data_IF_853864972283
#
_entry.id   IF_853864972283
#
_cell.length_a   1.000
_cell.length_b   1.000
_cell.length_c   1.000
_cell.angle_alpha   90.00
_cell.angle_beta   90.00
_cell.angle_gamma   90.00
#
_symmetry.space_group_name_H-M   'P 1'
#
loop_
_entity.id
_entity.type
_entity.pdbx_description
1 polymer ?
#
# COMPACT_ATOMS: atom_id res chain seq x y z
N UNK A 1 -14.30 -25.67 14.31
CA UNK A 1 -15.69 -24.39 14.83
C UNK A 1 -16.91 -25.13 15.53
N UNK A 2 -17.15 -24.75 16.47
CA UNK A 2 -18.83 -24.76 16.88
C UNK A 2 -19.87 -23.90 16.57
N UNK A 3 -20.86 -24.59 17.25
CA UNK A 3 -22.34 -23.56 16.73
C UNK A 3 -22.43 -22.31 17.46
N UNK A 4 -21.62 -21.96 18.05
CA UNK A 4 -21.60 -20.34 18.76
C UNK A 4 -20.84 -19.68 17.92
N UNK A 5 -19.50 -19.73 17.60
CA UNK A 5 -18.91 -19.59 16.69
C UNK A 5 -19.62 -19.34 14.88
N UNK A 6 -20.45 -20.39 14.81
CA UNK A 6 -21.54 -20.21 13.33
C UNK A 6 -22.06 -19.25 13.25
N UNK A 7 -22.49 -18.68 14.58
CA UNK A 7 -23.53 -17.68 14.75
C UNK A 7 -23.02 -16.32 14.60
N UNK A 8 -21.71 -16.51 15.50
CA UNK A 8 -20.52 -14.89 15.45
C UNK A 8 -20.24 -14.23 13.67
N UNK A 9 -19.67 -15.62 13.06
CA UNK A 9 -18.99 -15.95 11.66
C UNK A 9 -20.16 -15.25 10.59
N UNK A 10 -21.76 -15.40 10.98
CA UNK A 10 -22.66 -16.06 9.67
C UNK A 10 -22.32 -14.98 9.18
N UNK A 11 -22.48 -13.20 9.65
CA UNK A 11 -23.11 -12.18 8.40
C UNK A 11 -21.51 -12.08 8.06
N UNK A 12 -19.92 -12.40 8.23
CA UNK A 12 -19.07 -11.84 7.83
C UNK A 12 -19.01 -13.15 6.67
N UNK A 13 -19.46 -14.40 6.82
CA UNK A 13 -19.12 -15.30 5.92
C UNK A 13 -19.95 -15.07 4.73
N UNK A 14 -21.55 -14.51 4.72
CA UNK A 14 -22.42 -14.23 3.85
C UNK A 14 -21.67 -12.80 3.12
N UNK A 15 -21.19 -12.05 3.73
CA UNK A 15 -20.49 -10.57 3.40
C UNK A 15 -19.03 -10.76 2.50
N UNK A 16 -18.63 -12.14 2.71
CA UNK A 16 -17.15 -12.40 2.36
C UNK A 16 -16.21 -11.68 2.76
N UNK A 17 -16.24 -11.84 4.02
CA UNK A 17 -15.06 -11.00 4.96
C UNK A 17 -14.51 -11.67 6.09
N UNK A 18 -14.81 -13.22 5.88
CA UNK A 18 -13.88 -14.01 6.36
C UNK A 18 -12.51 -13.96 6.13
N UNK A 19 -11.25 -14.65 6.59
CA UNK A 19 -10.28 -14.96 6.11
C UNK A 19 -10.58 -16.34 5.41
N UNK A 20 -9.60 -16.65 4.66
CA UNK A 20 -9.52 -18.24 4.51
C UNK A 20 -9.19 -19.13 5.04
N UNK A 21 -8.58 -19.03 6.28
CA UNK A 21 -8.71 -20.25 7.24
C UNK A 21 -9.67 -20.39 7.92
N UNK A 22 -10.17 -19.26 8.27
CA UNK A 22 -11.67 -18.84 9.17
C UNK A 22 -13.04 -19.39 8.34
N UNK A 23 -12.63 -19.37 6.81
CA UNK A 23 -13.57 -20.04 5.88
C UNK A 23 -13.82 -21.00 5.67
N UNK A 24 -12.86 -22.05 5.60
CA UNK A 24 -12.63 -23.04 5.57
C UNK A 24 -13.34 -23.96 6.97
N UNK A 25 -12.56 -23.51 8.00
CA UNK A 25 -13.20 -23.91 8.96
C UNK A 25 -14.74 -23.82 9.64
N UNK A 26 -15.61 -23.08 8.92
CA UNK A 26 -16.75 -22.68 8.84
C UNK A 26 -17.52 -23.79 8.08
N UNK A 27 -17.06 -23.59 6.60
CA UNK A 27 -17.76 -24.62 6.21
C UNK A 27 -16.97 -25.62 6.19
N UNK A 28 -16.28 -26.00 6.80
CA UNK A 28 -16.49 -27.93 7.23
C UNK A 28 -17.30 -28.02 8.36
N UNK A 29 -17.41 -27.40 9.17
CA UNK A 29 -18.73 -27.40 9.66
C UNK A 29 -19.69 -27.40 9.52
N UNK A 30 -20.48 -26.27 8.97
CA UNK A 30 -21.17 -26.56 7.89
C UNK A 30 -21.79 -28.06 7.21
N UNK A 31 -20.93 -28.13 6.58
CA UNK A 31 -21.03 -29.70 5.60
C UNK A 31 -21.16 -30.94 6.30
N UNK A 32 -20.58 -30.66 7.98
CA UNK A 32 -21.45 -31.72 8.97
C UNK A 32 -22.13 -31.44 9.48
N UNK A 33 -22.49 -30.08 9.69
CA UNK A 33 -23.68 -29.78 10.95
C UNK A 33 -24.99 -29.50 10.61
N UNK A 34 -26.19 -30.47 10.04
CA UNK A 34 -27.47 -29.89 9.80
C UNK A 34 -28.06 -28.88 10.09
N UNK A 35 -28.02 -28.59 11.48
CA UNK A 35 -28.47 -27.51 12.64
C UNK A 35 -27.92 -26.01 11.24
N UNK A 36 -26.48 -25.95 12.08
CA UNK A 36 -25.80 -25.12 11.17
C UNK A 36 -26.05 -24.58 9.65
N UNK A 37 -25.96 -25.97 9.08
CA UNK A 37 -26.57 -25.79 7.57
C UNK A 37 -28.00 -25.17 7.18
N UNK A 38 -28.88 -25.31 8.14
CA UNK A 38 -29.94 -24.86 7.78
C UNK A 38 -30.05 -23.84 8.33
N UNK A 39 -29.26 -22.95 9.11
CA UNK A 39 -29.83 -21.31 9.67
C UNK A 39 -28.68 -21.34 8.44
N UNK A 40 -28.00 -21.03 8.09
CA UNK A 40 -26.90 -20.36 6.60
C UNK A 40 -27.61 -19.97 6.08
N UNK A 41 -28.27 -21.02 5.28
CA UNK A 41 -29.53 -21.32 4.13
C UNK A 41 -30.36 -20.56 4.47
N UNK A 42 -31.12 -20.20 5.31
CA UNK A 42 -32.07 -19.35 6.27
C UNK A 42 -32.03 -18.19 5.93
N UNK A 43 -30.10 -17.73 6.63
CA UNK A 43 -29.92 -16.02 6.28
C UNK A 43 -30.20 -16.12 4.78
N UNK A 44 -28.96 -16.80 4.42
CA UNK A 44 -29.05 -16.52 2.41
C UNK A 44 -29.78 -16.72 1.90
N UNK A 45 -31.21 -16.76 2.28
CA UNK A 45 -32.45 -16.62 1.51
C UNK A 45 -33.00 -15.58 1.86
N UNK A 46 -32.90 -14.91 2.99
CA UNK A 46 -33.30 -13.74 3.83
C UNK A 46 -32.34 -12.64 2.70
N UNK A 47 -31.57 -12.99 2.62
CA UNK A 47 -30.47 -11.80 2.22
C UNK A 47 -30.59 -11.43 0.70
N UNK A 48 -30.88 -12.73 -0.45
CA UNK A 48 -31.11 -12.63 -1.13
C UNK A 48 -32.19 -11.98 -1.52
N UNK A 49 -33.50 -12.09 -0.93
CA UNK A 49 -34.70 -11.59 -0.95
C UNK A 49 -34.51 -10.34 -0.50
N UNK A 50 -33.83 -9.40 0.48
CA UNK A 50 -32.94 -7.84 1.03
C UNK A 50 -32.60 -7.85 -0.40
N UNK A 51 -31.26 -8.25 -1.14
CA UNK A 51 -31.00 -7.90 -2.10
C UNK A 51 -31.97 -7.88 -3.52
N UNK A 52 -33.07 -8.64 -3.43
CA UNK A 52 -33.68 -8.67 -5.31
C UNK A 52 -34.97 -7.24 -4.79
N UNK A 53 -34.76 -6.83 -3.44
CA UNK A 53 -35.73 -5.35 -3.37
C UNK A 53 -34.98 -4.08 -3.58
N UNK A 54 -33.49 -4.34 -3.29
CA UNK A 54 -32.15 -3.22 -3.78
C UNK A 54 -32.49 -2.74 -4.86
N UNK A 55 -32.93 -1.52 -5.44
CA UNK A 55 -32.69 -0.53 -7.07
C UNK A 55 -31.33 -0.97 -7.21
N UNK A 56 -31.21 -1.84 -8.27
CA UNK A 56 -29.98 -1.66 -9.17
C UNK A 56 -30.30 -0.89 -10.02
N UNK A 57 -28.98 0.04 -9.62
CA UNK A 57 -28.09 1.33 -10.04
C UNK A 57 -27.57 0.71 -11.35
N UNK A 58 -28.08 1.50 -12.97
CA UNK A 58 -27.70 0.99 -14.03
C UNK A 58 -26.01 1.81 -13.63
N UNK A 59 -25.14 0.92 -13.43
CA UNK A 59 -23.79 1.84 -14.04
C UNK A 59 -23.72 2.13 -15.04
N UNK A 60 -23.04 3.85 -15.06
CA UNK A 60 -23.23 4.63 -16.43
C UNK A 60 -21.89 4.11 -17.46
N UNK A 61 -22.21 3.91 -18.77
CA UNK A 61 -21.48 3.51 -19.41
C UNK A 61 -20.04 3.92 -19.28
N UNK A 62 -19.63 5.56 -18.87
CA UNK A 62 -18.64 6.13 -19.03
C UNK A 62 -17.35 6.19 -17.61
N UNK A 63 -18.18 5.51 -16.50
CA UNK A 63 -17.77 4.89 -15.49
C UNK A 63 -16.59 4.03 -15.33
N UNK A 64 -16.65 2.62 -16.28
CA UNK A 64 -15.01 2.08 -16.57
C UNK A 64 -13.85 3.04 -16.88
N UNK A 65 -14.85 3.43 -18.14
CA UNK A 65 -13.56 4.64 -18.83
C UNK A 65 -12.36 5.60 -17.62
N UNK A 66 -13.41 6.05 -16.82
CA UNK A 66 -13.00 6.99 -16.12
C UNK A 66 -12.35 6.28 -14.48
N UNK A 67 -12.77 5.59 -14.34
CA UNK A 67 -12.15 4.25 -13.31
C UNK A 67 -10.70 4.02 -13.67
N UNK A 68 -10.41 3.20 -15.20
CA UNK A 68 -9.18 2.80 -15.77
C UNK A 68 -8.27 4.08 -16.06
N UNK A 69 -9.01 5.54 -16.24
CA UNK A 69 -7.88 6.49 -16.59
C UNK A 69 -7.66 6.66 -14.77
N UNK A 70 -7.90 6.85 -14.25
CA UNK A 70 -7.53 7.15 -12.99
C UNK A 70 -6.69 5.67 -12.20
N UNK A 71 -6.64 4.56 -12.59
CA UNK A 71 -5.96 3.63 -12.57
C UNK A 71 -4.57 4.00 -12.80
N UNK A 72 -4.73 3.87 -14.13
CA UNK A 72 -3.17 4.58 -14.98
C UNK A 72 -2.73 5.84 -14.47
N UNK A 73 -3.47 6.78 -13.84
CA UNK A 73 -2.65 7.78 -13.56
C UNK A 73 -2.08 7.78 -12.52
N UNK A 74 -2.45 6.92 -11.65
CA UNK A 74 -1.74 6.49 -10.10
C UNK A 74 -0.89 5.61 -10.57
N UNK A 75 -0.78 4.84 -11.85
CA UNK A 75 0.36 4.05 -11.71
C UNK A 75 1.74 4.93 -11.80
N UNK A 76 0.48 6.02 -12.81
CA UNK A 76 1.71 6.87 -13.50
C UNK A 76 2.71 7.58 -12.35
N UNK A 77 1.61 8.40 -11.84
CA UNK A 77 2.30 9.34 -10.33
C UNK A 77 3.39 7.66 -9.53
N UNK A 78 3.17 6.70 -9.13
CA UNK A 78 3.83 6.07 -8.74
C UNK A 78 5.47 6.10 -9.05
N UNK A 79 5.32 5.31 -10.23
CA UNK A 79 6.40 5.47 -11.32
C UNK A 79 7.09 6.85 -11.39
N UNK A 80 6.79 7.86 -11.39
CA UNK A 80 7.38 9.15 -11.12
C UNK A 80 8.12 9.44 -9.80
N UNK A 81 7.24 9.40 -9.02
CA UNK A 81 7.90 9.45 -7.42
C UNK A 81 8.74 8.85 -7.18
N UNK A 82 9.28 7.75 -7.83
CA UNK A 82 10.70 7.03 -7.18
C UNK A 82 12.05 7.67 -8.56
N UNK A 83 11.82 8.46 -10.01
CA UNK A 83 12.39 9.35 -10.90
C UNK A 83 12.35 10.32 -10.53
N UNK A 84 12.02 10.86 -9.58
CA UNK A 84 12.29 12.10 -8.50
C UNK A 84 13.85 11.93 -8.04
N UNK A 85 14.68 11.41 -8.85
CA UNK A 85 16.21 11.74 -8.31
C UNK A 85 16.98 13.16 -7.88
N UNK A 86 17.32 12.91 -6.71
CA UNK A 86 17.19 14.48 -6.33
C UNK A 86 17.88 15.35 -6.69
N UNK A 87 16.86 16.46 -7.55
CA UNK A 87 17.53 17.59 -8.11
C UNK A 87 17.93 18.32 -6.34
N UNK A 88 19.25 17.80 -6.24
CA UNK A 88 19.56 18.56 -4.97
C UNK A 88 20.03 19.84 -5.37
N UNK A 89 18.99 21.29 -5.06
CA UNK A 89 19.13 22.53 -5.57
C UNK A 89 20.93 22.57 -5.80
N UNK A 90 20.51 23.97 -6.33
CA UNK A 90 22.02 24.12 -7.64
C UNK A 90 23.20 24.88 -6.11
N UNK A 91 22.68 25.53 -5.21
CA UNK A 91 23.26 26.32 -3.72
C UNK A 91 23.91 25.11 -3.17
N UNK A 92 23.74 23.38 -3.16
CA UNK A 92 24.71 22.77 -2.40
C UNK A 92 25.28 22.12 -3.65
N UNK A 93 25.29 22.02 -4.70
CA UNK A 93 26.75 21.58 -5.41
C UNK A 93 28.02 22.85 -5.12
N UNK A 94 27.57 23.87 -4.94
CA UNK A 94 28.48 24.78 -4.49
C UNK A 94 29.27 25.20 -3.07
N UNK A 95 28.65 24.24 -2.20
CA UNK A 95 29.03 24.11 -1.06
C UNK A 95 30.63 23.11 -0.66
N UNK A 96 30.51 22.08 -1.48
CA UNK A 96 31.24 21.39 -1.97
C UNK A 96 32.61 21.78 -2.61
N UNK A 97 32.54 22.48 -3.37
CA UNK A 97 33.67 23.11 -4.33
C UNK A 97 34.53 24.16 -3.12
N UNK A 98 33.63 24.65 -2.33
CA UNK A 98 34.24 26.11 -1.55
C UNK A 98 35.13 25.07 -0.44
N UNK A 99 34.63 23.99 0.46
CA UNK A 99 35.83 23.38 1.29
C UNK A 99 37.36 22.96 1.20
N UNK A 100 36.72 22.15 -0.57
CA UNK A 100 37.90 21.37 -1.51
C UNK A 100 39.49 22.64 -1.44
N UNK A 101 38.59 23.62 -1.59
CA UNK A 101 39.78 25.23 -2.23
C UNK A 101 40.33 25.16 -0.82
N UNK A 102 39.68 25.27 -0.02
CA UNK A 102 40.21 26.02 1.76
C UNK A 102 41.69 24.87 2.24
N UNK A 103 41.17 23.48 2.34
CA UNK A 103 42.18 22.52 2.35
C UNK A 103 43.25 22.16 1.37
N UNK A 104 43.17 23.00 0.77
CA UNK A 104 44.34 23.07 -0.38
C UNK A 104 45.40 24.33 0.01
N UNK A 105 44.63 24.99 -0.04
CA UNK A 105 45.20 26.53 0.46
C UNK A 105 46.09 26.72 2.09
N UNK A 106 45.43 25.71 2.52
CA UNK A 106 46.15 25.55 4.22
C UNK A 106 47.28 24.51 4.47
N UNK A 107 46.89 23.12 3.08
CA UNK A 107 48.17 22.63 3.24
C UNK A 107 48.98 23.33 2.27
N UNK A 108 49.07 24.03 1.21
CA UNK A 108 50.45 24.27 0.36
C UNK A 108 50.86 26.10 1.30
N UNK A 109 50.19 26.45 2.19
CA UNK A 109 50.86 27.18 3.36
C UNK A 109 51.67 26.65 4.58
N UNK A 110 50.94 25.72 4.59
CA UNK A 110 51.68 24.78 5.41
C UNK A 110 53.31 24.33 5.12
N UNK A 111 53.13 23.36 4.15
CA UNK A 111 53.96 23.09 3.18
C UNK A 111 55.44 24.34 2.39
N UNK A 112 54.70 25.37 2.21
CA UNK A 112 55.87 26.55 2.15
C UNK A 112 56.44 27.23 3.87
N UNK A 113 55.26 26.72 4.86
CA UNK A 113 56.10 27.74 6.28
C UNK A 113 57.25 26.44 6.62
N UNK A 114 56.91 25.55 6.45
CA UNK A 114 58.15 24.11 7.02
C UNK A 114 59.24 24.41 5.88
N UNK A 115 59.13 23.97 4.34
CA UNK A 115 60.36 24.78 3.64
C UNK A 115 61.04 25.78 3.62
N UNK A 116 60.43 26.77 4.52
CA UNK A 116 61.35 28.13 4.75
C UNK A 116 61.75 27.86 5.69
N UNK A 117 61.08 27.14 6.85
CA UNK A 117 62.30 26.70 8.36
C UNK A 117 63.71 25.86 8.04
N UNK A 118 63.07 24.90 6.56
CA UNK A 118 64.58 23.78 6.32
C UNK A 118 66.02 24.68 5.73
N UNK A 119 65.48 25.91 5.18
CA UNK A 119 66.74 26.57 4.51
C UNK A 119 66.96 27.92 5.45
N UNK A 120 66.57 27.95 6.78
CA UNK A 120 67.81 28.82 7.38
C UNK A 120 68.46 27.61 8.60
#
# INVERSE_FOLDING_TARGET
MNHEQVREFLDAYIDTELDVVTTLDFENHVSECAECRAIVEQYQQLHASAKAQFLRFEVPVRLEDKIRAQLRSAEYDQRRGTARRDWLPGWRAWSLAASVGIVIAVGALLLQITNRQSRS
#
